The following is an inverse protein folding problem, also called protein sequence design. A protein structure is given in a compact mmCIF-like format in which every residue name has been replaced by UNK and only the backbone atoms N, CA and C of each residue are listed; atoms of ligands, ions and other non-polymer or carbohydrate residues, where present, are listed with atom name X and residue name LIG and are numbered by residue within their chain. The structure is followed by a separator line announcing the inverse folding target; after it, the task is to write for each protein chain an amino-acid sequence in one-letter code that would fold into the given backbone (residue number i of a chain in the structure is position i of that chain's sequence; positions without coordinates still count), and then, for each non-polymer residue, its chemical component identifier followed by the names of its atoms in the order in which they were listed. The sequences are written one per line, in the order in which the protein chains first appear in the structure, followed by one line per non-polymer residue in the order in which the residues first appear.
data_IF_316669017506
#
_entry.id   IF_316669017506
#
_cell.length_a   1.000
_cell.length_b   1.000
_cell.length_c   1.000
_cell.angle_alpha   90.00
_cell.angle_beta   90.00
_cell.angle_gamma   90.00
#
_symmetry.space_group_name_H-M   'P 1'
#
loop_
_entity.id
_entity.type
_entity.pdbx_description
1 polymer ?
#
# COMPACT_ATOMS: atom_id res chain seq x y z
N UNK A 1 -8.88 14.04 -0.66
CA UNK A 1 -8.33 12.06 0.38
C UNK A 1 -7.00 12.61 0.84
N UNK A 2 -7.09 11.99 2.00
CA UNK A 2 -6.14 12.42 2.88
C UNK A 2 -4.71 11.13 2.44
N UNK A 3 -3.83 10.53 1.30
CA UNK A 3 -3.27 9.56 1.46
C UNK A 3 -2.41 9.28 2.68
N UNK A 4 -1.78 10.11 3.07
CA UNK A 4 -1.33 9.47 4.93
C UNK A 4 -2.53 8.98 5.44
N UNK A 5 -3.79 9.34 5.91
CA UNK A 5 -4.48 8.25 6.54
C UNK A 5 -5.22 7.01 6.28
N UNK A 6 -4.75 6.80 4.70
CA UNK A 6 -4.74 5.72 4.14
C UNK A 6 -3.74 4.64 4.28
N UNK A 7 -2.28 5.53 4.32
CA UNK A 7 -1.10 4.87 4.53
C UNK A 7 -1.11 4.29 6.10
N UNK A 8 -1.36 5.59 6.81
CA UNK A 8 -1.14 4.55 8.40
C UNK A 8 -1.99 3.87 8.67
N UNK A 9 -3.42 3.34 8.13
CA UNK A 9 -4.25 2.22 8.29
C UNK A 9 -3.58 1.28 7.76
N UNK A 10 -3.31 1.52 6.49
CA UNK A 10 -2.77 -0.42 6.79
C UNK A 10 -1.46 -0.24 6.73
N UNK A 11 -0.36 0.94 7.55
CA UNK A 11 0.55 0.28 8.79
C UNK A 11 0.23 -0.12 10.05
N UNK A 12 -0.92 0.46 10.57
CA UNK A 12 -1.80 -0.04 11.89
C UNK A 12 -1.99 -1.74 11.49
N UNK A 13 -2.65 -1.77 10.20
CA UNK A 13 -3.18 -3.33 9.82
C UNK A 13 -1.90 -4.06 10.13
N UNK A 14 -0.57 -3.90 9.00
CA UNK A 14 0.26 -4.83 9.26
C UNK A 14 1.06 -5.05 10.88
N UNK A 15 0.72 -4.03 11.64
CA UNK A 15 1.69 -4.07 12.60
C UNK A 15 0.80 -4.75 13.38
N UNK A 16 -0.64 -5.05 13.66
CA UNK A 16 -1.68 -5.39 14.12
C UNK A 16 -1.15 -7.37 13.24
N UNK A 17 -1.15 -7.78 12.21
CA UNK A 17 -1.32 -8.80 11.48
C UNK A 17 -0.10 -9.64 11.36
N UNK A 18 1.18 -9.31 11.55
CA UNK A 18 2.92 -9.61 11.73
C UNK A 18 2.66 -9.41 12.97
N UNK A 19 2.35 -8.41 13.97
CA UNK A 19 2.94 -8.18 15.05
C UNK A 19 4.68 -7.74 14.78
N UNK A 20 4.81 -6.94 13.96
CA UNK A 20 6.34 -6.18 13.77
C UNK A 20 6.43 -4.75 13.52
N UNK A 21 7.22 -4.52 13.99
CA UNK A 21 8.13 -3.10 14.35
C UNK A 21 8.57 -2.69 12.78
N UNK A 22 8.54 -3.61 11.67
CA UNK A 22 9.03 -3.26 10.53
C UNK A 22 7.64 -2.84 9.17
N UNK A 23 6.80 -2.18 9.81
CA UNK A 23 5.30 -2.18 8.96
C UNK A 23 6.07 -1.59 7.56
N UNK A 24 6.98 0.07 7.88
CA UNK A 24 7.49 0.42 6.67
C UNK A 24 7.90 -0.82 5.76
N UNK A 25 9.02 -1.51 5.73
CA UNK A 25 9.18 -2.11 4.92
C UNK A 25 8.81 -3.02 4.09
N UNK A 26 7.43 -3.46 5.09
CA UNK A 26 6.69 -4.50 4.38
C UNK A 26 5.63 -3.63 3.69
N UNK A 27 5.26 -2.22 3.54
CA UNK A 27 4.38 -1.13 3.03
C UNK A 27 5.46 -0.88 1.88
N UNK A 28 6.29 -0.40 1.80
CA UNK A 28 7.55 -0.62 0.51
C UNK A 28 7.58 -1.57 -0.37
N UNK A 29 7.62 -2.61 0.44
CA UNK A 29 7.15 -4.03 -0.60
C UNK A 29 6.13 -4.56 -1.20
N UNK A 30 4.91 -3.92 -0.89
CA UNK A 30 3.60 -3.78 -1.14
C UNK A 30 3.56 -2.81 -2.45
N UNK A 31 4.19 -1.67 -2.32
CA UNK A 31 3.95 -0.46 -2.93
C UNK A 31 5.22 -0.46 -4.49
N UNK A 32 6.03 -1.35 -3.99
CA UNK A 32 6.84 -1.79 -5.19
C UNK A 32 5.95 -2.91 -6.38
N UNK A 33 5.25 -4.04 -5.92
CA UNK A 33 4.48 -4.86 -6.42
C UNK A 33 3.19 -4.03 -6.69
N UNK A 34 2.68 -3.15 -5.92
CA UNK A 34 1.32 -2.35 -6.76
C UNK A 34 1.43 -1.23 -7.87
N UNK A 35 3.00 -0.89 -7.67
CA UNK A 35 3.27 -0.20 -8.84
C UNK A 35 3.72 -0.37 -10.27
N UNK A 36 4.38 -1.72 -9.82
CA UNK A 36 4.44 -3.06 -11.01
C UNK A 36 3.34 -3.58 -11.27
N UNK A 37 2.05 -3.10 -10.93
CA UNK A 37 1.22 -3.63 -11.63
C UNK A 37 0.86 -5.26 -11.40
N UNK A 38 1.13 -5.85 -10.52
CA UNK A 38 1.45 -6.98 -10.14
C UNK A 38 -0.46 -7.95 -9.73
N UNK A 39 -0.21 -9.39 -9.90
CA UNK A 39 -1.37 -9.86 -9.42
C UNK A 39 -2.62 -9.48 -8.68
N UNK A 40 -1.99 -9.20 -7.39
CA UNK A 40 -2.44 -8.60 -6.31
C UNK A 40 -3.07 -6.68 -6.78
N UNK A 41 -2.62 -5.84 -7.10
CA UNK A 41 -3.01 -5.05 -7.94
C UNK A 41 -3.92 -4.77 -8.95
N UNK A 42 -3.88 -6.54 -9.79
CA UNK A 42 -4.60 -6.17 -10.75
C UNK A 42 -6.19 -6.46 -10.22
N UNK A 43 -6.29 -7.42 -9.20
CA UNK A 43 -7.35 -7.46 -8.66
C UNK A 43 -8.11 -6.51 -7.87
N UNK A 44 -6.85 -5.48 -6.66
CA UNK A 44 -7.52 -4.38 -6.15
C UNK A 44 -8.09 -3.50 -7.35
N UNK A 45 -7.40 -3.35 -8.34
CA UNK A 45 -7.90 -2.22 -9.42
C UNK A 45 -9.07 -2.58 -9.99
N UNK A 46 -9.56 -3.70 -10.33
CA UNK A 46 -10.55 -4.38 -11.10
C UNK A 46 -11.96 -4.37 -9.62
N UNK A 47 -11.60 -3.82 -8.47
CA UNK A 47 -12.71 -4.29 -7.83
C UNK A 47 -13.05 -2.87 -6.92
N UNK A 48 -12.07 -1.72 -6.90
CA UNK A 48 -12.24 -0.75 -7.00
C UNK A 48 -11.82 0.54 -8.06
N UNK A 49 -11.17 0.25 -9.31
CA UNK A 49 -11.18 0.81 -10.36
C UNK A 49 -9.36 0.98 -10.60
N UNK A 50 -9.85 1.46 -11.72
CA UNK A 50 -8.21 0.88 -12.72
C UNK A 50 -7.01 2.37 -12.43
N UNK A 51 -5.67 2.17 -11.61
CA UNK A 51 -5.31 2.91 -11.27
C UNK A 51 -5.29 3.73 -9.80
N UNK A 52 -6.27 2.62 -8.96
CA UNK A 52 -6.22 2.96 -7.47
C UNK A 52 -4.80 2.00 -6.84
N UNK A 53 -4.50 1.08 -7.40
CA UNK A 53 -2.72 0.60 -6.43
C UNK A 53 -1.86 1.51 -6.33
N UNK A 54 -1.96 1.85 -8.00
CA UNK A 54 -0.71 2.67 -8.42
C UNK A 54 -0.81 3.90 -7.66
N UNK A 55 -2.00 4.74 -6.93
CA UNK A 55 -2.07 5.17 -6.25
C UNK A 55 -1.81 5.40 -4.97
N UNK A 56 -2.16 4.42 -4.35
CA UNK A 56 -1.72 3.73 -2.92
C UNK A 56 -0.44 3.80 -2.88
N UNK A 57 0.52 2.90 -3.94
CA UNK A 57 1.46 2.78 -4.09
C UNK A 57 2.30 3.86 -4.00
N UNK A 58 1.93 4.76 -4.59
CA UNK A 58 2.68 6.01 -5.03
C UNK A 58 2.38 7.07 -3.46
N UNK A 59 1.24 6.53 -2.76
CA UNK A 59 1.16 7.26 -1.60
C UNK A 59 2.17 7.09 -0.22
N UNK A 60 2.43 5.38 -0.61
CA UNK A 60 3.27 4.97 0.07
C UNK A 60 4.78 5.33 0.22
N UNK A 61 4.88 5.67 -1.02
CA UNK A 61 6.50 5.72 -0.99
C UNK A 61 6.66 7.47 -1.04
N UNK A 62 5.94 8.13 -0.85
CA UNK A 62 5.76 9.48 -0.39
C UNK A 62 5.84 9.63 1.26
N UNK A 63 5.31 8.83 1.26
CA UNK A 63 5.06 8.54 3.02
C UNK A 63 6.12 8.28 3.88
N UNK A 64 7.08 7.05 2.84
CA UNK A 64 8.12 7.07 3.67
C UNK A 64 9.77 7.68 3.15
N UNK A 65 8.79 8.03 2.39
CA UNK A 65 10.59 8.33 1.06
C UNK A 65 11.07 9.58 1.65
#
# INVERSE_FOLDING_TARGET
MAAEKIVKRLEDNIKKMYRTANARYILLKVAEGYLANDKTAQVLDSLYGTGVTAGIGKAIKEYYG
#
